data_IF_663937747543
#
_entry.id   IF_663937747543
#
_cell.length_a   1.000
_cell.length_b   1.000
_cell.length_c   1.000
_cell.angle_alpha   90.00
_cell.angle_beta   90.00
_cell.angle_gamma   90.00
#
_symmetry.space_group_name_H-M   'P 1'
#
loop_
_entity.id
_entity.type
_entity.pdbx_description
1 polymer ?
#
# COMPACT_ATOMS: atom_id res chain seq x y z
N UNK A 1 -16.21 -32.84 -11.51
CA UNK A 1 -14.93 -31.79 -11.11
C UNK A 1 -15.03 -30.50 -11.30
N UNK A 2 -16.34 -29.68 -10.58
CA UNK A 2 -16.38 -28.23 -11.53
C UNK A 2 -14.87 -27.54 -11.48
N UNK A 3 -14.43 -26.67 -12.52
CA UNK A 3 -13.25 -25.75 -12.46
C UNK A 3 -14.12 -25.13 -11.40
N UNK A 4 -13.06 -25.01 -10.67
CA UNK A 4 -12.74 -24.12 -9.98
C UNK A 4 -12.55 -22.43 -10.25
N UNK A 5 -13.35 -21.52 -10.58
CA UNK A 5 -13.03 -20.21 -11.30
C UNK A 5 -11.91 -19.86 -10.42
N UNK A 6 -11.12 -19.49 -11.15
CA UNK A 6 -9.53 -19.18 -10.88
C UNK A 6 -10.15 -17.75 -10.35
N UNK A 7 -9.85 -17.88 -8.84
CA UNK A 7 -9.93 -16.39 -8.15
C UNK A 7 -9.29 -15.56 -8.33
N UNK A 8 -9.16 -14.66 -9.09
CA UNK A 8 -8.32 -13.88 -9.37
C UNK A 8 -7.63 -12.86 -7.93
N UNK A 9 -8.64 -12.61 -6.91
CA UNK A 9 -8.15 -11.88 -6.15
C UNK A 9 -7.74 -12.95 -5.15
N UNK A 10 -7.08 -14.10 -5.07
CA UNK A 10 -6.21 -14.54 -4.29
C UNK A 10 -4.47 -14.17 -4.78
N UNK A 11 -4.61 -14.47 -5.89
CA UNK A 11 -2.96 -14.21 -6.54
C UNK A 11 -3.13 -12.37 -6.44
N UNK A 12 -3.89 -11.43 -6.39
CA UNK A 12 -3.58 -9.98 -6.37
C UNK A 12 -3.25 -9.70 -5.01
N UNK A 13 -4.11 -10.38 -4.15
CA UNK A 13 -3.87 -10.13 -2.54
C UNK A 13 -2.56 -10.75 -2.34
N UNK A 14 -1.93 -11.82 -2.23
CA UNK A 14 -0.77 -12.19 -2.02
C UNK A 14 0.36 -11.75 -2.47
N UNK A 15 0.59 -11.45 -3.59
CA UNK A 15 1.25 -10.42 -4.20
C UNK A 15 1.80 -8.89 -3.74
N UNK A 16 -0.07 -8.58 -3.60
CA UNK A 16 0.27 -6.91 -2.26
C UNK A 16 0.42 -7.52 -1.41
N UNK A 17 0.22 -8.16 -0.36
CA UNK A 17 0.51 -8.80 1.03
C UNK A 17 2.53 -8.90 0.90
N UNK A 18 2.79 -9.90 0.08
CA UNK A 18 4.35 -9.99 -0.41
C UNK A 18 4.64 -8.46 -0.42
N UNK A 19 4.35 -7.34 -1.33
CA UNK A 19 5.29 -6.48 -0.98
C UNK A 19 5.41 -5.63 -0.21
N UNK A 20 4.06 -5.03 0.50
CA UNK A 20 4.12 -4.87 1.80
C UNK A 20 5.05 -5.22 2.92
N UNK A 21 5.06 -6.55 3.12
CA UNK A 21 6.05 -7.28 3.66
C UNK A 21 7.26 -7.30 2.96
N UNK A 22 7.90 -7.21 2.51
CA UNK A 22 8.93 -6.84 1.51
C UNK A 22 9.56 -5.75 1.82
N UNK A 23 8.43 -4.59 1.99
CA UNK A 23 8.96 -3.01 1.83
C UNK A 23 9.03 -3.08 3.57
N UNK A 24 8.19 -3.65 4.64
CA UNK A 24 7.68 -3.27 5.28
C UNK A 24 9.35 -3.51 6.40
N UNK A 25 9.67 -4.72 6.05
CA UNK A 25 10.79 -5.76 5.84
C UNK A 25 12.07 -5.08 6.18
N UNK A 26 12.35 -4.10 4.94
CA UNK A 26 13.32 -3.39 4.08
C UNK A 26 13.59 -1.92 5.42
N UNK A 27 12.50 -1.39 5.31
CA UNK A 27 12.37 -0.18 6.25
C UNK A 27 13.40 -0.35 7.90
N UNK A 28 12.72 -1.95 8.41
CA UNK A 28 13.18 -2.40 9.52
C UNK A 28 14.39 -3.52 9.60
N UNK A 29 14.85 -3.92 8.50
CA UNK A 29 16.30 -4.13 8.33
C UNK A 29 17.04 -2.99 8.37
N UNK A 30 16.76 -2.26 6.88
CA UNK A 30 18.15 -1.24 6.80
C UNK A 30 17.01 0.04 6.48
N UNK A 31 16.99 0.72 7.06
CA UNK A 31 15.68 2.31 7.57
C UNK A 31 16.43 3.25 6.50
N UNK A 32 17.64 3.13 6.49
CA UNK A 32 18.92 4.30 6.25
C UNK A 32 18.58 4.13 4.53
N UNK A 33 19.02 2.58 4.10
CA UNK A 33 18.84 2.33 2.43
C UNK A 33 17.50 2.65 2.27
N UNK A 34 16.63 2.48 2.82
CA UNK A 34 15.22 2.45 2.05
C UNK A 34 14.95 3.74 1.87
N UNK A 35 14.96 4.44 2.91
CA UNK A 35 15.24 5.97 2.93
C UNK A 35 15.93 6.78 1.66
N UNK A 36 17.16 6.31 1.52
CA UNK A 36 17.97 6.79 0.17
C UNK A 36 17.47 6.33 -1.28
N UNK A 37 17.29 4.82 -1.15
CA UNK A 37 17.61 3.89 -2.40
C UNK A 37 15.85 3.87 -2.59
N UNK A 38 15.02 3.66 -2.28
CA UNK A 38 13.67 3.19 -2.75
C UNK A 38 13.48 4.88 -4.22
N UNK A 39 12.52 4.22 -5.03
CA UNK A 39 12.46 5.20 -5.79
C UNK A 39 11.49 5.90 -5.64
N UNK A 40 10.96 6.86 -4.81
CA UNK A 40 10.38 7.29 -4.16
C UNK A 40 10.60 8.80 -3.73
N UNK A 41 11.59 9.41 -4.04
CA UNK A 41 11.82 10.68 -3.39
C UNK A 41 11.83 11.00 -1.95
N UNK A 42 11.68 9.77 -0.94
CA UNK A 42 10.99 9.93 0.31
C UNK A 42 12.23 10.60 0.89
N UNK A 43 13.51 11.59 0.63
CA UNK A 43 14.37 13.06 1.00
C UNK A 43 13.79 14.08 1.04
N UNK A 44 13.32 14.15 -0.10
CA UNK A 44 12.15 15.61 -0.67
C UNK A 44 11.16 15.56 0.43
N UNK A 45 10.84 14.93 1.59
CA UNK A 45 9.79 14.94 2.18
C UNK A 45 10.00 15.77 3.54
N UNK A 46 11.54 15.54 3.93
CA UNK A 46 12.27 15.80 4.79
C UNK A 46 13.40 14.78 5.34
N UNK A 47 13.90 15.21 6.18
CA UNK A 47 15.58 14.52 7.27
C UNK A 47 14.78 13.06 7.54
N UNK A 48 15.53 12.36 7.40
CA UNK A 48 16.22 10.90 7.73
C UNK A 48 15.42 11.28 9.32
N UNK A 49 14.41 10.28 9.49
CA UNK A 49 14.25 9.68 11.26
C UNK A 49 14.35 8.00 11.20
N UNK A 50 15.36 7.20 12.02
CA UNK A 50 15.18 5.85 11.81
C UNK A 50 13.87 5.58 12.64
N UNK A 51 13.59 6.39 13.71
CA UNK A 51 12.47 5.35 14.44
C UNK A 51 11.16 5.78 13.28
N UNK A 52 10.95 6.92 12.74
CA UNK A 52 9.68 7.16 12.00
C UNK A 52 9.50 6.27 10.65
N UNK A 53 10.47 5.57 10.38
CA UNK A 53 11.03 4.87 9.10
C UNK A 53 10.50 3.12 9.76
N UNK A 54 11.30 3.07 10.73
CA UNK A 54 10.65 1.58 11.82
C UNK A 54 8.99 1.33 12.08
N UNK A 55 8.27 3.01 12.01
CA UNK A 55 7.72 2.22 12.49
C UNK A 55 6.23 2.64 11.43
N UNK A 56 6.84 3.29 10.36
CA UNK A 56 5.72 3.01 9.15
C UNK A 56 6.40 1.35 8.46
N UNK A 57 7.25 0.67 9.10
CA UNK A 57 7.98 -0.41 8.75
C UNK A 57 6.87 -1.66 9.13
N UNK A 58 6.97 -1.22 10.67
CA UNK A 58 5.73 -2.15 11.27
C UNK A 58 4.43 -2.16 10.64
N UNK A 59 3.70 -1.21 10.31
CA UNK A 59 2.68 -0.59 9.65
C UNK A 59 2.30 -1.37 8.29
N UNK A 60 3.34 -1.39 7.54
CA UNK A 60 3.60 -1.99 6.11
C UNK A 60 3.45 -3.37 6.23
N UNK A 61 4.37 -4.21 7.69
CA UNK A 61 4.39 -5.53 7.77
C UNK A 61 3.14 -6.36 8.42
N UNK A 62 2.35 -5.30 8.60
CA UNK A 62 0.97 -5.40 9.33
C UNK A 62 -0.06 -5.49 8.06
N UNK A 63 0.19 -4.45 7.53
CA UNK A 63 -0.96 -4.38 6.19
C UNK A 63 -0.67 -5.87 5.12
N UNK A 64 1.12 -6.05 5.26
CA UNK A 64 1.14 -7.12 4.46
C UNK A 64 0.27 -8.50 4.71
N UNK A 65 0.61 -8.72 6.34
CA UNK A 65 0.17 -9.94 6.94
C UNK A 65 -1.56 -10.35 6.79
N UNK A 66 -2.10 -8.83 6.91
CA UNK A 66 -3.68 -8.74 6.82
C UNK A 66 -4.32 -8.78 5.43
N UNK A 67 -3.34 -8.37 4.39
CA UNK A 67 -3.99 -8.50 2.90
C UNK A 67 -3.43 -10.20 2.52
N UNK A 68 -2.10 -11.17 2.98
CA UNK A 68 -2.13 -12.68 3.04
C UNK A 68 -3.32 -13.81 3.94
N UNK A 69 -3.82 -12.83 4.85
CA UNK A 69 -5.08 -13.26 5.83
C UNK A 69 -6.11 -13.24 4.69
N UNK A 70 -6.66 -12.45 4.22
CA UNK A 70 -7.05 -11.95 2.76
C UNK A 70 -7.52 -13.11 1.91
N UNK A 71 -6.49 -12.88 1.09
CA UNK A 71 -5.99 -13.84 0.13
C UNK A 71 -6.13 -15.37 0.62
N UNK A 72 -5.93 -15.69 2.16
CA UNK A 72 -6.43 -17.54 2.44
C UNK A 72 -7.63 -17.03 2.93
N UNK A 73 -8.52 -16.18 3.18
CA UNK A 73 -9.54 -16.30 3.75
C UNK A 73 -10.61 -15.06 3.19
N UNK A 74 -11.35 -15.87 1.85
CA UNK A 74 -12.10 -14.81 1.44
C UNK A 74 -13.27 -14.14 1.90
N UNK A 75 -14.05 -14.80 3.01
CA UNK A 75 -14.99 -14.22 3.71
C UNK A 75 -14.18 -12.72 4.36
N UNK A 76 -12.94 -12.47 4.84
CA UNK A 76 -12.20 -11.40 5.70
C UNK A 76 -12.00 -10.05 4.36
N UNK A 77 -11.77 -10.28 3.19
CA UNK A 77 -11.37 -9.57 2.33
C UNK A 77 -11.91 -7.94 1.94
N UNK A 78 -13.09 -8.08 2.21
CA UNK A 78 -13.93 -6.62 2.09
C UNK A 78 -13.55 -5.92 2.94
N UNK A 79 -14.08 -6.48 4.81
CA UNK A 79 -13.16 -5.65 5.21
C UNK A 79 -11.70 -5.40 5.60
N UNK A 80 -10.84 -5.68 5.24
CA UNK A 80 -9.35 -6.19 5.26
C UNK A 80 -9.14 -4.64 3.71
N UNK A 81 -9.69 -5.29 2.95
CA UNK A 81 -9.07 -4.46 1.38
C UNK A 81 -9.97 -2.76 1.97
N UNK A 82 -10.80 -2.70 2.62
CA UNK A 82 -11.76 -1.35 2.84
C UNK A 82 -10.71 -0.75 3.98
N UNK A 83 -10.47 -1.20 4.93
CA UNK A 83 -9.45 -0.55 5.72
C UNK A 83 -7.96 0.08 5.33
N UNK A 84 -7.46 -1.26 3.95
CA UNK A 84 -5.64 -0.29 3.57
C UNK A 84 -6.63 0.79 2.76
N UNK A 85 -7.53 0.59 1.83
CA UNK A 85 -7.97 1.64 0.82
C UNK A 85 -8.58 2.65 1.50
N UNK A 86 -8.74 2.77 2.84
CA UNK A 86 -9.17 4.39 3.85
C UNK A 86 -7.98 4.55 3.81
N UNK A 87 -6.65 3.99 4.13
CA UNK A 87 -5.40 4.71 4.67
C UNK A 87 -4.85 4.60 3.36
N UNK A 88 -4.50 4.00 2.30
CA UNK A 88 -3.77 4.48 0.98
C UNK A 88 -4.37 5.53 0.65
N UNK A 89 -5.58 5.76 0.38
CA UNK A 89 -6.58 7.06 0.06
C UNK A 89 -5.95 8.17 0.64
N UNK A 90 -6.19 8.05 2.39
CA UNK A 90 -5.86 9.48 3.17
C UNK A 90 -4.43 9.87 3.34
N UNK A 91 -3.32 8.51 2.66
CA UNK A 91 -1.99 8.66 2.71
C UNK A 91 -1.55 9.21 1.02
N UNK A 92 -2.72 8.84 -0.03
CA UNK A 92 -2.47 9.47 -1.20
C UNK A 92 -2.89 11.32 -1.45
N UNK A 93 -3.89 11.21 -0.53
CA UNK A 93 -4.60 12.62 -0.78
C UNK A 93 -3.00 13.43 0.02
N UNK A 94 -2.44 13.04 1.33
CA UNK A 94 -2.01 13.82 1.85
C UNK A 94 -0.36 14.25 0.50
N UNK A 95 -0.28 13.08 0.04
CA UNK A 95 0.85 13.38 -1.18
C UNK A 95 0.39 14.73 -2.33
N UNK A 96 -0.85 14.50 -2.78
CA UNK A 96 -1.69 15.33 -3.33
C UNK A 96 -1.71 16.89 -2.44
N UNK A 97 -2.34 17.32 -1.54
CA UNK A 97 -1.88 18.29 -0.72
C UNK A 97 -0.65 19.12 -0.72
N UNK A 98 0.80 17.97 -0.12
CA UNK A 98 1.79 18.47 -0.06
C UNK A 98 2.84 18.84 -1.32
N UNK A 99 2.63 18.37 -2.75
CA UNK A 99 2.71 18.48 -3.53
C UNK A 99 2.16 19.77 -4.10
N UNK A 100 0.60 20.13 -3.98
CA UNK A 100 -0.44 20.79 -4.36
C UNK A 100 0.10 22.42 -3.74
N UNK A 101 0.71 22.56 -2.18
CA UNK A 101 1.17 23.10 -1.52
C UNK A 101 2.74 24.10 -1.26
N UNK A 102 3.02 23.07 -2.87
CA UNK A 102 4.81 23.27 -2.86
C UNK A 102 5.58 23.03 -1.63
N UNK A 103 5.43 21.68 -1.05
CA UNK A 103 6.17 21.33 -0.17
C UNK A 103 7.45 20.50 -0.93
N UNK A 104 6.87 19.45 -1.88
CA UNK A 104 7.44 18.96 -2.42
C UNK A 104 7.49 19.32 -4.30
N UNK A 105 8.20 18.85 -5.16
CA UNK A 105 8.35 19.85 -6.48
C UNK A 105 7.04 19.17 -7.36
N UNK A 106 6.73 19.97 -8.21
CA UNK A 106 5.09 19.12 -9.41
C UNK A 106 5.80 17.77 -9.85
N UNK A 107 6.97 16.94 -9.87
CA UNK A 107 7.50 15.79 -10.03
C UNK A 107 6.91 14.57 -9.43
N UNK A 108 6.34 15.29 -8.26
CA UNK A 108 5.86 14.24 -7.31
C UNK A 108 4.45 13.59 -7.77
N UNK A 109 3.86 14.89 -8.83
CA UNK A 109 2.61 14.02 -9.16
C UNK A 109 3.05 12.83 -10.37
N UNK A 110 3.98 12.29 -10.71
CA UNK A 110 4.41 11.21 -11.55
C UNK A 110 5.44 10.41 -10.39
N UNK A 111 6.11 10.68 -9.34
CA UNK A 111 6.82 10.32 -8.68
C UNK A 111 6.06 8.98 -7.89
N UNK A 112 5.43 9.82 -7.31
CA UNK A 112 4.13 8.83 -5.82
C UNK A 112 3.24 8.33 -6.71
N UNK A 113 2.94 8.18 -8.37
CA UNK A 113 2.09 7.35 -8.82
C UNK A 113 1.79 5.86 -8.26
N UNK A 114 3.34 4.83 -8.32
CA UNK A 114 3.64 3.66 -8.01
C UNK A 114 3.10 3.31 -6.79
N UNK A 115 3.64 4.14 -5.81
CA UNK A 115 3.40 4.03 -4.59
C UNK A 115 2.34 4.27 -3.47
N UNK A 116 1.97 5.65 -3.97
CA UNK A 116 0.26 6.07 -3.38
C UNK A 116 -0.44 6.05 -3.97
N UNK A 117 -0.31 6.70 -5.20
CA UNK A 117 -1.91 6.67 -6.54
C UNK A 117 -2.51 5.35 -6.43
N UNK A 118 -1.57 5.14 -7.68
CA UNK A 118 -1.78 3.50 -7.98
C UNK A 118 -2.41 2.61 -6.81
N UNK A 119 -2.07 2.29 -6.03
CA UNK A 119 -2.45 1.44 -4.66
C UNK A 119 -3.52 1.77 -4.52
N UNK A 120 -4.12 3.49 -3.89
CA UNK A 120 -4.96 3.82 -3.35
C UNK A 120 -6.12 3.68 -4.28
N UNK A 121 -6.26 3.55 -6.09
CA UNK A 121 -7.17 3.31 -6.84
C UNK A 121 -7.05 2.04 -6.94
N UNK A 122 -5.78 1.22 -7.13
CA UNK A 122 -6.35 -0.18 -7.03
C UNK A 122 -7.19 -0.92 -6.04
N UNK A 123 -6.98 -0.62 -5.05
CA UNK A 123 -8.11 -0.95 -3.42
C UNK A 123 -9.21 -0.47 -3.24
N UNK A 124 -9.54 0.89 -4.05
CA UNK A 124 -10.63 1.25 -3.72
C UNK A 124 -11.33 0.75 -5.36
N UNK A 125 -11.00 0.80 -6.30
CA UNK A 125 -11.86 -0.33 -7.16
C UNK A 125 -12.15 -2.03 -6.59
N UNK A 126 -11.30 -2.55 -6.19
CA UNK A 126 -11.09 -4.02 -5.46
C UNK A 126 -12.18 -3.74 -4.52
N UNK A 127 -12.25 -3.21 -3.83
CA UNK A 127 -14.41 -2.46 -2.70
C UNK A 127 -14.85 -2.66 -3.61
N UNK A 128 -14.94 -1.62 -4.66
CA UNK A 128 -16.05 -1.67 -5.57
C UNK A 128 -16.82 -2.79 -6.19
N UNK A 129 -15.28 -3.76 -6.61
CA UNK A 129 -15.94 -4.88 -7.18
C UNK A 129 -16.02 -6.27 -6.32
N UNK A 130 -16.09 -5.78 -4.69
CA UNK A 130 -16.15 -7.20 -3.84
C UNK A 130 -17.62 -6.77 -3.01
N UNK A 131 -17.50 -5.49 -3.03
CA UNK A 131 -19.02 -5.10 -2.57
C UNK A 131 -20.44 -5.59 -3.87
N UNK A 132 -19.98 -5.39 -5.40
CA UNK A 132 -21.02 -5.93 -6.10
C UNK A 132 -20.90 -7.26 -6.17
N UNK A 133 -20.58 -7.99 -5.77
CA UNK A 133 -20.08 -9.67 -5.35
C UNK A 133 -20.75 -10.54 -4.35
N UNK A 134 -21.57 -9.50 -3.34
CA UNK A 134 -22.20 -9.37 -2.55
C UNK A 134 -23.33 -9.08 -2.42
N UNK A 135 -23.98 -8.87 -3.78
CA UNK A 135 -25.31 -8.43 -3.86
C UNK A 135 -26.00 -9.21 -4.90
#
# INVERSE_FOLDING_TARGET
MSPRARDPWTLLLALAGLGNLTNGLWMLAAPLTWYTELPGGVPDFGPYNEHFIRDLGCMFVTWGAALCVAARRPATRLVIVSVLALWFTTHALLHVYDTARGLVGPEHWVLDLPLCYAPAALLLGMVALLRRGRR
#
